data_IF_539407655973
#
_entry.id   IF_539407655973
#
_cell.length_a   1.000
_cell.length_b   1.000
_cell.length_c   1.000
_cell.angle_alpha   90.00
_cell.angle_beta   90.00
_cell.angle_gamma   90.00
#
_symmetry.space_group_name_H-M   'P 1'
#
loop_
_entity.id
_entity.type
_entity.pdbx_description
1 polymer ?
#
# COMPACT_ATOMS: atom_id res chain seq x y z
N UNK A 1 10.07 32.04 14.30
CA UNK A 1 8.67 31.68 14.03
C UNK A 1 8.99 31.56 12.37
N UNK A 2 10.02 31.77 11.80
CA UNK A 2 9.99 31.82 10.23
C UNK A 2 10.00 30.19 10.13
N UNK A 3 10.84 29.10 10.19
CA UNK A 3 10.93 27.66 10.29
C UNK A 3 9.61 26.84 10.59
N UNK A 4 8.86 27.51 11.81
CA UNK A 4 7.39 26.72 11.63
C UNK A 4 6.45 27.31 11.19
N UNK A 5 6.45 28.37 10.41
CA UNK A 5 5.81 28.78 9.59
C UNK A 5 5.95 28.14 8.20
N UNK A 6 7.34 27.86 7.80
CA UNK A 6 7.36 27.50 6.46
C UNK A 6 7.67 25.72 6.35
N UNK A 7 7.48 25.12 7.51
CA UNK A 7 7.74 24.01 7.21
C UNK A 7 6.22 23.54 7.10
N UNK A 8 6.37 22.69 6.26
CA UNK A 8 4.51 22.22 5.29
C UNK A 8 4.58 20.87 5.04
N UNK A 9 3.78 19.68 5.34
CA UNK A 9 3.92 18.41 4.05
C UNK A 9 2.78 18.75 3.80
N UNK A 10 2.56 18.27 2.46
CA UNK A 10 1.36 18.20 1.46
C UNK A 10 0.49 19.33 1.86
N UNK A 11 1.29 21.20 1.78
CA UNK A 11 0.06 21.73 2.15
C UNK A 11 -0.45 21.95 3.60
N UNK A 12 -0.30 21.30 4.28
CA UNK A 12 0.07 21.38 5.58
C UNK A 12 0.65 21.67 6.71
N UNK A 13 0.25 22.68 7.32
CA UNK A 13 1.48 23.52 8.48
C UNK A 13 1.25 22.70 9.52
N UNK A 14 2.29 22.03 9.83
CA UNK A 14 2.70 20.85 10.75
C UNK A 14 3.30 21.29 12.74
N UNK A 15 4.29 23.00 12.31
CA UNK A 15 4.69 23.40 13.16
C UNK A 15 3.70 24.94 13.83
N UNK A 16 2.86 25.09 13.36
CA UNK A 16 2.51 26.14 13.44
C UNK A 16 0.65 25.93 14.82
N UNK A 17 0.82 24.68 14.66
CA UNK A 17 -0.36 24.40 15.60
C UNK A 17 -1.69 24.98 15.14
N UNK A 18 -2.98 24.18 16.10
CA UNK A 18 -4.37 24.70 15.32
C UNK A 18 -5.02 25.64 15.71
N UNK A 19 -5.58 26.72 15.43
CA UNK A 19 -5.81 28.22 15.79
C UNK A 19 -6.06 28.40 17.55
N UNK A 20 -6.45 26.96 18.20
CA UNK A 20 -7.18 26.90 19.47
C UNK A 20 -6.35 26.06 20.60
N UNK A 21 -5.26 25.55 20.45
CA UNK A 21 -4.47 24.36 21.78
C UNK A 21 -5.33 23.21 21.93
N UNK A 22 -5.40 23.11 20.24
CA UNK A 22 -6.79 21.70 20.64
C UNK A 22 -5.70 20.74 19.49
N UNK A 23 -4.53 19.70 19.43
CA UNK A 23 -4.18 18.89 18.75
C UNK A 23 -5.26 18.79 17.89
N UNK A 24 -5.20 19.36 16.81
CA UNK A 24 -6.00 18.43 14.98
C UNK A 24 -4.98 17.43 14.68
N UNK A 25 -4.72 16.58 15.25
CA UNK A 25 -4.42 15.46 14.10
C UNK A 25 -4.76 15.22 12.82
N UNK A 26 -3.67 14.90 12.12
CA UNK A 26 -3.69 15.08 11.32
C UNK A 26 -4.10 12.97 10.82
N UNK A 27 -5.40 12.78 10.48
CA UNK A 27 -5.69 11.20 10.34
C UNK A 27 -4.53 10.71 8.53
N UNK A 28 -3.79 9.82 8.83
CA UNK A 28 -3.28 9.65 7.79
C UNK A 28 -3.87 7.88 7.52
N UNK A 29 -4.27 7.40 6.53
CA UNK A 29 -4.62 6.16 6.29
C UNK A 29 -3.27 5.54 5.70
N UNK A 30 -2.85 4.45 6.94
CA UNK A 30 -1.63 3.35 6.63
C UNK A 30 -1.80 1.95 6.50
N UNK A 31 -3.20 1.46 5.85
CA UNK A 31 -3.58 -0.03 6.07
C UNK A 31 -5.07 0.08 4.70
N UNK A 32 -5.48 -1.28 4.62
CA UNK A 32 -6.25 -1.29 3.63
C UNK A 32 -7.58 -1.67 4.22
N UNK A 33 -7.35 -1.72 5.61
CA UNK A 33 -9.00 -2.01 6.30
C UNK A 33 -9.64 -0.33 6.90
N UNK A 34 -10.90 -0.22 6.68
CA UNK A 34 -11.79 0.87 7.17
C UNK A 34 -11.25 0.97 8.90
N UNK A 35 -10.24 2.18 9.41
CA UNK A 35 -9.93 2.15 10.77
C UNK A 35 -8.37 2.46 10.54
N UNK A 36 -7.32 1.66 9.87
CA UNK A 36 -6.33 1.25 10.14
C UNK A 36 -5.49 2.63 9.30
N UNK A 37 -6.14 3.78 10.65
CA UNK A 37 -5.47 5.00 10.50
C UNK A 37 -4.43 5.27 11.57
N UNK A 38 -2.98 6.31 10.76
CA UNK A 38 -2.17 7.22 12.07
C UNK A 38 -2.32 8.42 12.19
N UNK A 39 -2.58 9.01 13.38
CA UNK A 39 -2.75 10.00 13.66
C UNK A 39 -1.43 11.32 13.58
N UNK A 40 -1.14 12.36 13.16
CA UNK A 40 0.25 12.92 12.94
C UNK A 40 0.02 13.88 13.80
N UNK A 41 0.33 14.22 15.22
CA UNK A 41 -0.02 14.92 15.62
C UNK A 41 0.58 16.45 15.13
N UNK A 42 -0.20 18.02 15.32
CA UNK A 42 0.48 19.34 15.09
C UNK A 42 0.85 19.35 16.36
N UNK A 43 2.24 20.46 16.57
CA UNK A 43 2.76 21.12 17.37
C UNK A 43 2.87 22.11 17.05
N UNK A 44 2.51 23.46 18.40
CA UNK A 44 2.54 24.84 18.08
C UNK A 44 4.53 24.78 19.03
N UNK A 45 5.23 25.04 17.45
CA UNK A 45 6.75 25.28 17.51
C UNK A 45 6.89 26.76 17.60
N UNK A 46 5.95 27.31 17.69
CA UNK A 46 6.26 28.88 17.38
C UNK A 46 6.87 29.49 18.77
N UNK A 47 6.97 30.80 18.53
CA UNK A 47 7.45 31.30 19.93
C UNK A 47 6.65 32.18 21.00
N UNK A 48 5.30 31.86 20.53
CA UNK A 48 4.51 31.74 21.37
C UNK A 48 3.65 30.46 21.50
N UNK A 49 3.21 29.48 21.11
CA UNK A 49 3.25 28.05 21.38
C UNK A 49 4.57 27.55 22.44
N UNK A 50 6.00 28.19 22.59
CA UNK A 50 6.50 27.77 22.92
C UNK A 50 6.38 28.75 24.65
N UNK A 51 6.09 29.01 24.61
CA UNK A 51 5.59 30.07 26.04
C UNK A 51 6.96 31.45 25.74
N UNK A 52 7.89 31.49 24.71
CA UNK A 52 8.90 32.67 24.73
C UNK A 52 8.32 33.90 24.59
N UNK A 53 6.41 34.11 24.26
CA UNK A 53 6.04 35.13 23.59
C UNK A 53 4.76 35.28 24.35
N UNK A 54 4.16 35.83 24.50
CA UNK A 54 2.76 35.87 24.89
C UNK A 54 2.14 37.49 24.73
N UNK A 55 1.34 37.11 23.21
CA UNK A 55 1.34 38.23 22.67
C UNK A 55 2.11 39.12 21.72
N UNK A 56 2.47 40.35 22.32
CA UNK A 56 3.80 40.88 21.89
C UNK A 56 5.03 41.28 22.83
N UNK A 57 4.32 40.70 24.15
CA UNK A 57 5.43 40.80 25.62
C UNK A 57 6.09 39.52 25.07
N UNK A 58 7.88 40.02 25.49
CA UNK A 58 8.46 38.69 25.05
C UNK A 58 8.79 37.99 26.84
N UNK A 59 8.90 36.72 27.43
CA UNK A 59 8.68 36.08 28.72
C UNK A 59 10.24 35.79 29.07
N UNK A 60 11.39 36.45 28.33
CA UNK A 60 12.79 36.04 28.16
C UNK A 60 13.00 37.80 28.56
N UNK A 61 13.41 38.11 29.88
CA UNK A 61 13.73 39.38 30.29
C UNK A 61 15.34 39.27 31.24
N UNK A 62 16.15 39.98 30.77
CA UNK A 62 17.55 40.02 31.50
C UNK A 62 16.75 40.34 32.89
N UNK A 63 16.48 41.38 33.45
CA UNK A 63 15.92 41.64 34.74
C UNK A 63 15.47 40.59 35.51
N UNK A 64 15.23 39.37 34.82
CA UNK A 64 14.36 38.20 35.54
C UNK A 64 15.25 36.95 34.90
N UNK A 65 16.18 36.64 35.36
CA UNK A 65 17.34 35.70 34.62
C UNK A 65 16.49 34.48 35.32
N UNK A 66 16.52 33.90 36.60
CA UNK A 66 15.51 32.76 36.94
C UNK A 66 14.45 32.77 36.02
N UNK A 67 13.70 33.59 35.84
CA UNK A 67 12.29 33.09 35.72
C UNK A 67 12.50 32.73 33.82
N UNK A 68 13.30 33.51 33.11
CA UNK A 68 13.59 33.30 31.66
C UNK A 68 14.51 32.26 31.06
N UNK A 69 15.29 31.71 32.34
CA UNK A 69 15.95 30.13 32.23
C UNK A 69 14.92 29.34 32.46
N UNK A 70 14.09 29.14 33.45
CA UNK A 70 13.20 28.31 33.33
C UNK A 70 12.16 28.30 31.85
N UNK A 71 11.81 29.41 31.32
CA UNK A 71 11.07 29.57 30.28
C UNK A 71 11.56 28.64 29.18
N UNK A 72 13.25 29.10 28.65
CA UNK A 72 13.52 28.30 27.66
C UNK A 72 14.14 27.15 28.15
N UNK A 73 14.43 26.25 29.68
CA UNK A 73 14.58 25.07 29.90
C UNK A 73 13.07 24.29 29.42
N UNK A 74 12.07 25.07 29.45
CA UNK A 74 10.72 24.57 28.86
C UNK A 74 10.75 24.21 27.83
N UNK A 75 10.91 25.42 27.33
CA UNK A 75 10.92 25.76 25.84
C UNK A 75 11.94 24.50 24.80
N UNK A 76 12.71 23.91 25.31
CA UNK A 76 13.94 23.37 25.02
C UNK A 76 12.95 21.52 25.08
N UNK A 77 12.56 21.69 26.28
CA UNK A 77 12.27 20.25 26.79
C UNK A 77 10.67 19.80 25.60
N UNK A 78 10.10 20.52 25.58
CA UNK A 78 9.00 20.78 24.42
C UNK A 78 9.46 20.37 23.11
N UNK A 79 10.68 20.89 22.64
CA UNK A 79 11.06 20.78 21.34
C UNK A 79 11.58 19.19 21.13
N UNK A 80 12.74 19.03 22.03
CA UNK A 80 13.17 17.64 22.54
C UNK A 80 11.76 16.92 22.57
N UNK A 81 11.34 16.92 22.73
CA UNK A 81 9.23 16.00 23.51
C UNK A 81 8.94 15.94 21.60
N UNK A 82 8.44 17.13 21.20
CA UNK A 82 8.53 16.89 19.52
C UNK A 82 8.90 16.19 18.74
N UNK A 83 10.59 16.40 19.11
CA UNK A 83 11.31 15.82 18.27
C UNK A 83 11.58 14.21 18.27
N UNK A 84 11.16 13.77 19.99
CA UNK A 84 10.75 12.02 20.12
C UNK A 84 9.61 11.69 19.30
N UNK A 85 8.83 12.06 19.63
CA UNK A 85 7.36 12.09 18.70
C UNK A 85 7.59 11.69 17.33
N UNK A 86 8.08 12.70 16.44
CA UNK A 86 7.61 12.39 15.05
C UNK A 86 9.21 11.27 14.78
N UNK A 87 10.42 11.12 15.52
CA UNK A 87 11.34 9.71 15.30
C UNK A 87 10.11 8.86 15.74
N UNK A 88 9.60 8.68 16.45
CA UNK A 88 8.51 7.40 17.05
C UNK A 88 7.66 7.16 15.94
N UNK A 89 7.29 8.33 14.99
CA UNK A 89 6.21 7.92 14.19
C UNK A 89 6.55 7.56 13.08
N UNK A 90 7.75 7.96 12.59
CA UNK A 90 8.93 7.25 11.54
C UNK A 90 9.10 6.06 11.51
N UNK A 91 9.58 5.60 12.52
CA UNK A 91 9.79 4.54 12.83
C UNK A 91 8.81 3.24 12.67
N UNK A 92 7.40 3.96 12.96
CA UNK A 92 5.90 3.22 12.63
C UNK A 92 5.59 3.41 11.10
N UNK A 93 5.98 4.50 10.63
CA UNK A 93 5.43 4.19 9.50
C UNK A 93 6.76 3.77 8.50
N UNK A 94 7.92 3.02 8.85
CA UNK A 94 8.65 2.47 8.31
C UNK A 94 8.48 1.14 8.67
N UNK A 95 8.13 0.63 9.40
CA UNK A 95 7.49 -0.70 10.27
C UNK A 95 6.41 -1.24 9.50
N UNK A 96 5.55 -0.45 9.44
CA UNK A 96 4.17 -0.59 8.78
C UNK A 96 4.39 -0.89 7.19
N UNK A 97 5.27 0.51 6.73
CA UNK A 97 5.56 -0.02 4.69
C UNK A 97 6.30 -0.87 4.64
N UNK A 98 7.27 -1.66 5.64
CA UNK A 98 7.87 -3.09 5.25
C UNK A 98 6.76 -4.01 5.41
N UNK A 99 5.76 -3.98 6.73
CA UNK A 99 4.73 -4.86 6.67
C UNK A 99 3.73 -4.81 5.33
N UNK A 100 3.60 -3.73 4.67
CA UNK A 100 2.36 -3.42 3.99
C UNK A 100 3.43 -4.21 2.51
N UNK A 101 4.46 -4.09 2.11
CA UNK A 101 4.96 -4.87 1.45
C UNK A 101 5.33 -6.33 1.74
N UNK A 102 5.40 -6.71 2.71
CA UNK A 102 5.30 -8.48 2.83
C UNK A 102 3.89 -8.94 2.50
N UNK A 103 3.33 -8.15 3.02
CA UNK A 103 1.58 -8.65 2.50
C UNK A 103 1.31 -8.63 0.91
N UNK A 104 1.89 -7.54 0.67
CA UNK A 104 1.71 -7.33 -0.90
C UNK A 104 2.30 -8.67 -1.76
N UNK A 105 3.17 -8.54 -1.20
CA UNK A 105 4.03 -10.47 -2.13
C UNK A 105 3.43 -11.73 -1.46
N UNK A 106 2.96 -11.63 -0.35
CA UNK A 106 2.25 -12.78 0.13
C UNK A 106 0.72 -12.81 -0.60
N UNK A 107 0.34 -11.62 -0.44
CA UNK A 107 -0.98 -11.76 -1.52
C UNK A 107 -1.04 -12.37 -3.17
N UNK A 108 0.39 -11.76 -3.58
CA UNK A 108 0.75 -11.82 -5.03
C UNK A 108 1.09 -13.42 -5.53
N UNK A 109 1.81 -13.80 -4.54
CA UNK A 109 2.21 -15.20 -4.31
C UNK A 109 0.97 -16.48 -3.93
N UNK A 110 -0.24 -16.17 -3.46
CA UNK A 110 -1.21 -16.56 -3.43
C UNK A 110 -2.07 -16.74 -4.57
N UNK A 111 -2.18 -15.64 -5.16
CA UNK A 111 -2.93 -15.06 -6.47
C UNK A 111 -2.49 -16.29 -7.22
N UNK A 112 -1.20 -16.32 -7.24
CA UNK A 112 -0.31 -16.47 -8.55
C UNK A 112 -0.29 -18.28 -8.09
N UNK A 113 -0.57 -18.88 -7.16
CA UNK A 113 -0.81 -20.56 -6.64
C UNK A 113 -2.06 -20.58 -6.66
N UNK A 114 -3.07 -19.75 -7.18
CA UNK A 114 -4.51 -19.87 -7.29
C UNK A 114 -4.96 -20.40 -8.42
N UNK A 115 -4.27 -18.78 -10.04
CA UNK A 115 -4.54 -18.60 -10.65
C UNK A 115 -3.38 -20.00 -12.21
N UNK A 116 -2.22 -19.60 -11.19
CA UNK A 116 -1.03 -20.71 -11.90
C UNK A 116 -1.82 -22.11 -11.89
N UNK A 117 -2.12 -22.56 -11.03
CA UNK A 117 -3.11 -24.06 -10.62
C UNK A 117 -4.18 -24.37 -11.94
N UNK A 118 -5.22 -23.42 -11.46
CA UNK A 118 -6.40 -23.40 -12.59
C UNK A 118 -6.08 -23.48 -14.10
N UNK A 119 -4.85 -22.45 -14.35
CA UNK A 119 -4.03 -22.52 -15.68
C UNK A 119 -3.74 -24.14 -16.10
N UNK A 120 -3.02 -24.32 -15.06
CA UNK A 120 -2.64 -25.52 -15.18
C UNK A 120 -3.28 -27.01 -15.87
N UNK A 121 -4.78 -26.79 -15.01
CA UNK A 121 -5.35 -27.78 -14.90
C UNK A 121 -6.47 -27.66 -16.03
N UNK A 122 -6.66 -25.91 -17.01
CA UNK A 122 -7.55 -26.16 -17.99
C UNK A 122 -6.67 -26.11 -19.47
N UNK A 123 -5.26 -25.98 -19.14
CA UNK A 123 -4.13 -26.04 -20.48
C UNK A 123 -4.15 -27.99 -20.50
N UNK A 124 -4.43 -28.88 -19.50
CA UNK A 124 -4.34 -30.20 -19.66
C UNK A 124 -5.54 -30.43 -20.23
N UNK A 125 -7.10 -29.93 -19.79
CA UNK A 125 -8.03 -30.30 -20.35
C UNK A 125 -8.12 -30.29 -22.17
N UNK A 126 -8.05 -28.90 -22.58
CA UNK A 126 -7.65 -28.31 -23.96
C UNK A 126 -6.70 -29.06 -24.42
N UNK A 127 -5.65 -29.64 -24.23
CA UNK A 127 -4.78 -30.76 -24.75
C UNK A 127 -5.54 -31.94 -24.72
N UNK A 128 -6.41 -32.50 -24.11
CA UNK A 128 -7.19 -33.53 -24.31
C UNK A 128 -8.02 -33.56 -25.27
N UNK A 129 -8.63 -32.58 -25.48
CA UNK A 129 -9.71 -32.03 -25.74
C UNK A 129 -9.48 -31.79 -27.37
N UNK A 130 -8.21 -31.32 -27.85
CA UNK A 130 -7.76 -31.42 -28.92
C UNK A 130 -7.15 -32.68 -29.83
N UNK A 131 -6.66 -33.30 -28.93
CA UNK A 131 -6.10 -34.73 -29.03
C UNK A 131 -7.48 -35.46 -29.33
N UNK A 132 -8.57 -35.43 -28.64
CA UNK A 132 -9.97 -36.20 -29.04
C UNK A 132 -10.46 -35.64 -30.19
N UNK A 133 -10.16 -34.47 -30.44
CA UNK A 133 -10.89 -33.88 -31.88
C UNK A 133 -9.74 -34.48 -33.06
N UNK A 134 -9.01 -34.42 -32.71
CA UNK A 134 -7.85 -35.10 -34.21
C UNK A 134 -7.92 -36.52 -34.29
N UNK A 135 -8.31 -37.08 -33.12
CA UNK A 135 -8.82 -38.28 -33.50
C UNK A 135 -9.70 -39.05 -33.35
N UNK A 136 -11.17 -37.93 -33.38
CA UNK A 136 -12.44 -37.90 -33.93
C UNK A 136 -12.17 -37.91 -35.29
N UNK A 137 -11.55 -36.78 -35.92
CA UNK A 137 -11.10 -36.26 -37.18
C UNK A 137 -10.88 -37.91 -38.33
N UNK A 138 -9.96 -38.33 -37.87
CA UNK A 138 -9.18 -39.17 -38.37
C UNK A 138 -10.07 -40.61 -38.60
N UNK A 139 -10.55 -40.47 -37.38
CA UNK A 139 -11.48 -42.22 -37.27
C UNK A 139 -12.69 -41.32 -38.43
N UNK A 140 -13.40 -40.15 -38.79
CA UNK A 140 -14.23 -39.97 -39.42
C UNK A 140 -13.37 -40.21 -40.85
N UNK A 141 -12.15 -39.90 -41.07
CA UNK A 141 -11.63 -40.08 -42.39
C UNK A 141 -11.63 -41.56 -42.70
N UNK A 142 -11.04 -42.21 -41.53
CA UNK A 142 -11.11 -43.85 -41.66
C UNK A 142 -12.70 -44.58 -41.95
N UNK A 143 -13.69 -44.14 -41.19
CA UNK A 143 -14.68 -44.56 -41.48
C UNK A 143 -16.05 -44.15 -42.73
N UNK A 144 -15.24 -43.00 -43.13
CA UNK A 144 -15.42 -43.02 -44.85
C UNK A 144 -14.84 -43.87 -45.74
N UNK A 145 -13.66 -44.28 -45.20
CA UNK A 145 -13.08 -45.04 -46.66
C UNK A 145 -13.98 -46.70 -46.45
N UNK A 146 -14.09 -47.14 -45.60
CA UNK A 146 -14.71 -48.47 -45.69
C UNK A 146 -16.24 -48.50 -46.31
N UNK A 147 -16.74 -47.57 -46.80
CA UNK A 147 -17.85 -47.65 -47.96
C UNK A 147 -17.07 -48.03 -49.36
N UNK A 148 -16.31 -46.64 -49.28
CA UNK A 148 -15.39 -46.84 -50.44
C UNK A 148 -14.73 -48.30 -50.88
N UNK A 149 -14.22 -48.68 -50.05
CA UNK A 149 -13.37 -50.05 -49.93
C UNK A 149 -14.46 -51.13 -50.63
N UNK A 150 -15.40 -50.99 -49.83
CA UNK A 150 -16.68 -52.42 -50.30
C UNK A 150 -17.27 -52.26 -51.34
N UNK A 151 -17.30 -50.91 -51.99
CA UNK A 151 -17.95 -50.44 -53.20
C UNK A 151 -16.66 -50.85 -53.95
N UNK A 152 -15.56 -50.99 -53.92
CA UNK A 152 -14.17 -51.12 -54.65
C UNK A 152 -14.16 -52.94 -54.89
N UNK A 153 -14.78 -53.66 -53.59
CA UNK A 153 -14.56 -55.02 -53.66
C UNK A 153 -15.71 -55.55 -54.98
N UNK A 154 -17.16 -55.07 -54.73
CA UNK A 154 -18.10 -55.43 -55.01
C UNK A 154 -18.19 -54.94 -57.22
N UNK A 155 -17.87 -53.94 -57.05
CA UNK A 155 -17.43 -53.48 -58.68
C UNK A 155 -16.34 -54.55 -58.98
N UNK A 156 -15.07 -54.65 -58.53
CA UNK A 156 -13.99 -55.91 -58.88
C UNK A 156 -15.06 -57.70 -59.02
N UNK A 157 -16.36 -57.49 -58.69
CA UNK A 157 -16.71 -59.50 -57.81
C UNK A 157 -17.56 -59.02 -59.24
N UNK A 158 -18.12 -57.55 -60.18
CA UNK A 158 -19.27 -58.08 -61.02
C UNK A 158 -18.61 -57.87 -62.66
N UNK A 159 -17.10 -57.09 -62.31
CA UNK A 159 -16.39 -57.74 -63.45
C UNK A 159 -15.80 -58.74 -64.25
N UNK A 160 -15.89 -59.96 -63.33
CA UNK A 160 -15.66 -60.81 -63.20
C UNK A 160 -16.62 -62.15 -63.74
#
# INVERSE_FOLDING_TARGET
NDMANNTEFNGVKLLTGGANNGSVNIEMLIGASVGDTANIPKCDLTSQGLGLKTGDLVNVDVKNIDNSLKVVDKALHDIMSVGSKYGALENRFESNYDFSMAISEKVESADSSIRDSDLAAEMMEYSKDDVLIQAGNAMMAQSNKLPQDALRILENVRSR
#
